data_IF_607634012602
#
_entry.id   IF_607634012602
#
_cell.length_a   1.000
_cell.length_b   1.000
_cell.length_c   1.000
_cell.angle_alpha   90.00
_cell.angle_beta   90.00
_cell.angle_gamma   90.00
#
_symmetry.space_group_name_H-M   'P 1'
#
loop_
_entity.id
_entity.type
_entity.pdbx_description
1 polymer ?
#
# COMPACT_ATOMS: atom_id res chain seq x y z
N UNK A 1 -16.81 -25.63 6.25
CA UNK A 1 -16.94 -24.29 6.34
C UNK A 1 -16.49 -23.51 4.57
N UNK A 2 -17.37 -22.95 4.00
CA UNK A 2 -16.84 -22.87 2.47
C UNK A 2 -15.74 -21.28 2.94
N UNK A 3 -14.82 -21.47 2.44
CA UNK A 3 -13.75 -20.46 2.77
C UNK A 3 -14.25 -19.54 1.66
N UNK A 4 -14.89 -18.69 1.50
CA UNK A 4 -14.86 -17.60 0.28
C UNK A 4 -13.49 -17.10 0.63
N UNK A 5 -12.78 -17.38 -1.05
CA UNK A 5 -11.49 -16.74 -1.42
C UNK A 5 -11.64 -15.57 -2.13
N UNK A 6 -11.39 -14.69 -1.83
CA UNK A 6 -11.13 -13.06 -2.37
C UNK A 6 -10.67 -13.37 -3.66
N UNK A 7 -11.30 -13.40 -5.11
CA UNK A 7 -10.89 -13.83 -6.43
C UNK A 7 -9.93 -12.51 -6.78
N UNK A 8 -9.94 -11.69 -6.17
CA UNK A 8 -8.34 -10.94 -6.60
C UNK A 8 -7.19 -10.96 -5.91
N UNK A 9 -6.97 -12.40 -4.86
CA UNK A 9 -6.26 -12.51 -3.56
C UNK A 9 -5.40 -14.42 -4.39
N UNK A 10 -4.39 -14.27 -4.64
CA UNK A 10 -3.77 -15.27 -4.29
C UNK A 10 -3.81 -16.26 -3.45
N UNK A 11 -3.00 -17.71 -3.52
CA UNK A 11 -3.38 -18.37 -2.12
C UNK A 11 -1.93 -18.03 -0.85
N UNK A 12 -1.26 -17.29 -1.11
CA UNK A 12 -0.37 -16.35 -0.34
C UNK A 12 -1.09 -14.99 0.06
N UNK A 13 -2.39 -14.42 -0.63
CA UNK A 13 -2.82 -13.31 0.27
C UNK A 13 -2.23 -12.29 -0.32
N UNK A 14 -1.79 -12.29 -1.89
CA UNK A 14 -1.22 -11.31 -2.69
C UNK A 14 -2.07 -10.55 -3.56
N UNK A 15 -2.98 -9.26 -3.45
CA UNK A 15 -3.64 -8.89 -4.19
C UNK A 15 -2.76 -8.65 -5.74
N UNK A 16 -3.61 -9.49 -6.48
CA UNK A 16 -3.71 -9.64 -8.23
C UNK A 16 -4.32 -8.75 -8.78
N UNK A 17 -5.30 -8.55 -8.22
CA UNK A 17 -5.98 -6.82 -8.87
C UNK A 17 -4.82 -5.72 -8.97
N UNK A 18 -4.17 -5.50 -7.68
CA UNK A 18 -3.36 -4.31 -7.51
C UNK A 18 -1.87 -4.45 -8.90
N UNK A 19 -1.91 -5.98 -8.76
CA UNK A 19 -0.68 -6.28 -10.17
C UNK A 19 -1.59 -6.02 -11.27
N UNK A 20 -2.15 -6.67 -11.91
CA UNK A 20 -2.89 -6.23 -13.30
C UNK A 20 -2.98 -5.35 -13.58
N UNK A 21 -3.66 -4.16 -12.81
CA UNK A 21 -4.18 -2.24 -12.50
C UNK A 21 -2.03 -2.10 -12.79
N UNK A 22 -1.19 -2.32 -12.22
CA UNK A 22 0.12 -1.96 -12.17
C UNK A 22 0.90 -2.39 -13.88
N UNK A 23 -0.17 -3.62 -14.01
CA UNK A 23 0.97 -3.86 -15.73
C UNK A 23 -0.16 -2.94 -16.62
N UNK A 24 -1.00 -2.52 -16.27
CA UNK A 24 -2.14 -1.72 -17.82
C UNK A 24 -1.16 0.16 -17.51
N UNK A 25 -0.50 0.13 -16.47
CA UNK A 25 -0.36 1.58 -16.65
C UNK A 25 1.23 2.15 -17.12
N UNK A 26 1.09 3.08 -17.93
CA UNK A 26 2.55 3.23 -18.19
C UNK A 26 3.57 3.52 -17.34
N UNK A 27 4.62 2.87 -17.69
CA UNK A 27 6.08 3.76 -16.82
C UNK A 27 6.08 4.36 -16.16
N UNK A 28 5.57 5.69 -16.55
CA UNK A 28 5.17 7.50 -16.10
C UNK A 28 4.00 7.39 -14.81
N UNK A 29 3.33 6.68 -15.06
CA UNK A 29 1.89 6.35 -14.27
C UNK A 29 2.33 5.68 -13.27
N UNK A 30 3.12 4.21 -13.15
CA UNK A 30 3.89 3.62 -12.28
C UNK A 30 4.51 3.95 -11.16
N UNK A 31 5.11 5.37 -12.04
CA UNK A 31 6.29 5.65 -11.12
C UNK A 31 5.31 6.66 -10.20
N UNK A 32 4.83 7.82 -10.69
CA UNK A 32 3.69 8.73 -10.04
C UNK A 32 3.21 7.60 -8.81
N UNK A 33 2.71 6.81 -9.00
CA UNK A 33 1.82 6.26 -7.90
C UNK A 33 2.95 5.59 -6.66
N UNK A 34 4.59 5.29 -7.44
CA UNK A 34 5.19 4.77 -6.07
C UNK A 34 5.40 5.93 -5.33
N UNK A 35 6.52 7.16 -6.07
CA UNK A 35 6.39 8.48 -5.61
C UNK A 35 5.15 8.88 -4.56
N UNK A 36 3.96 8.60 -4.79
CA UNK A 36 2.64 8.74 -4.09
C UNK A 36 2.74 7.92 -2.57
N UNK A 37 2.82 6.91 -2.61
CA UNK A 37 3.02 5.98 -1.59
C UNK A 37 3.84 6.03 -0.71
N UNK A 38 5.19 6.41 -1.63
CA UNK A 38 6.68 6.34 -0.41
C UNK A 38 6.27 8.22 0.23
N UNK A 39 5.68 9.08 -0.10
CA UNK A 39 5.30 10.64 0.45
C UNK A 39 4.09 10.23 1.34
N UNK A 40 3.48 9.28 1.22
CA UNK A 40 2.28 8.89 2.25
C UNK A 40 2.89 8.16 3.58
N UNK A 41 3.63 7.34 3.49
CA UNK A 41 4.23 6.32 4.09
C UNK A 41 5.40 7.02 4.79
N UNK A 42 6.12 8.19 4.39
CA UNK A 42 7.28 8.89 5.06
C UNK A 42 5.87 10.01 6.05
N UNK A 43 5.08 10.63 5.75
CA UNK A 43 4.17 11.28 6.34
C UNK A 43 3.60 10.22 7.11
N UNK A 44 3.10 9.33 7.23
CA UNK A 44 2.95 8.50 8.24
C UNK A 44 3.68 8.07 9.57
N UNK A 45 4.95 7.76 9.32
CA UNK A 45 5.96 7.61 9.93
C UNK A 45 6.14 8.68 10.70
N UNK A 46 6.86 10.08 9.89
CA UNK A 46 6.95 11.33 10.81
C UNK A 46 5.59 11.03 12.08
N UNK A 47 4.24 11.32 11.76
CA UNK A 47 3.35 11.65 12.35
C UNK A 47 3.31 10.54 13.66
N UNK A 48 3.36 8.97 13.30
CA UNK A 48 3.42 8.09 14.75
C UNK A 48 4.68 8.94 15.41
N UNK A 49 5.90 9.22 14.87
CA UNK A 49 7.47 9.65 15.51
C UNK A 49 6.78 10.86 16.02
N UNK A 50 6.10 12.23 15.50
CA UNK A 50 5.48 12.95 16.49
C UNK A 50 4.67 12.84 17.59
N UNK A 51 3.78 11.90 17.47
CA UNK A 51 2.44 11.78 18.34
C UNK A 51 3.22 10.46 19.64
N UNK A 52 4.32 10.07 19.36
CA UNK A 52 5.17 8.91 20.54
C UNK A 52 5.65 10.01 21.19
N UNK A 53 6.58 11.13 20.91
CA UNK A 53 7.29 12.16 21.07
C UNK A 53 5.89 13.16 22.08
N UNK A 54 5.00 13.43 21.89
CA UNK A 54 4.17 14.17 22.66
C UNK A 54 3.87 13.09 24.10
N UNK A 55 3.72 11.75 23.65
CA UNK A 55 2.83 11.20 24.87
C UNK A 55 4.27 10.78 26.16
N UNK A 56 5.62 11.22 25.63
CA UNK A 56 6.71 11.22 26.54
C UNK A 56 6.96 12.14 27.45
N UNK A 57 6.06 13.37 27.27
CA UNK A 57 5.73 14.61 27.91
C UNK A 57 5.12 15.03 28.45
#
# INVERSE_FOLDING_TARGET
>A
MDSWQNPNEDARGVDIGQIRELLRMSVAERVRQMVHAANVLMTMQENVRRFGEKQLR
#
